data_IF_493947852534
#
_entry.id   IF_493947852534
#
_cell.length_a   1.000
_cell.length_b   1.000
_cell.length_c   1.000
_cell.angle_alpha   90.00
_cell.angle_beta   90.00
_cell.angle_gamma   90.00
#
_symmetry.space_group_name_H-M   'P 1'
#
loop_
_entity.id
_entity.type
_entity.pdbx_description
1 polymer ?
#
# COMPACT_ATOMS: atom_id res chain seq x y z
N UNK A 1 -0.53 3.72 -16.97
CA UNK A 1 -1.19 3.57 -15.70
C UNK A 1 -1.74 2.23 -15.58
N UNK A 2 -1.67 1.43 -14.74
CA UNK A 2 -2.49 0.40 -13.93
C UNK A 2 -3.79 0.75 -13.99
N UNK A 3 -4.69 -0.27 -14.53
CA UNK A 3 -6.52 0.23 -13.97
C UNK A 3 -6.17 -0.08 -12.86
N UNK A 4 -7.61 0.61 -12.06
CA UNK A 4 -7.67 0.94 -10.44
C UNK A 4 -7.99 -0.52 -9.80
N UNK A 5 -8.36 -1.52 -11.02
CA UNK A 5 -8.47 -2.79 -9.96
C UNK A 5 -7.25 -3.68 -9.68
N UNK A 6 -6.08 -3.26 -10.04
CA UNK A 6 -5.00 -4.05 -10.08
C UNK A 6 -3.93 -3.52 -9.09
N UNK A 7 -4.24 -1.87 -9.18
CA UNK A 7 -3.47 -1.73 -8.14
C UNK A 7 -4.01 -1.54 -6.61
N UNK A 8 -5.54 -2.03 -6.67
CA UNK A 8 -6.45 -2.25 -5.57
C UNK A 8 -6.03 -3.77 -4.79
N UNK A 9 -5.54 -4.38 -5.80
CA UNK A 9 -4.90 -5.49 -5.79
C UNK A 9 -3.24 -5.46 -5.04
N UNK A 10 -3.25 -4.58 -5.62
CA UNK A 10 -1.64 -4.49 -4.72
C UNK A 10 -1.12 -4.05 -3.38
N UNK A 11 -2.70 -3.55 -3.16
CA UNK A 11 -2.46 -3.12 -1.36
C UNK A 11 -2.08 -3.60 -0.28
N UNK A 12 -1.40 -4.83 -0.18
CA UNK A 12 -0.86 -5.93 0.03
C UNK A 12 0.24 -5.55 0.31
N UNK A 13 1.06 -5.50 -1.24
CA UNK A 13 2.21 -5.57 -1.46
C UNK A 13 2.53 -4.09 -1.29
N UNK A 14 1.87 -3.07 -1.67
CA UNK A 14 2.66 -1.20 -1.31
C UNK A 14 2.60 -1.20 0.34
N UNK A 15 1.76 -2.09 0.78
CA UNK A 15 2.15 -1.89 2.34
C UNK A 15 3.43 -2.78 2.90
N UNK A 16 3.64 -3.82 2.61
CA UNK A 16 4.71 -4.56 2.83
C UNK A 16 5.92 -3.55 2.16
N UNK A 17 5.77 -3.33 1.13
CA UNK A 17 6.97 -2.08 0.64
C UNK A 17 7.34 -1.14 1.58
N UNK A 18 6.30 -0.46 2.07
CA UNK A 18 6.31 0.69 2.91
C UNK A 18 7.13 0.24 3.70
N UNK A 19 6.90 -0.63 4.52
CA UNK A 19 7.54 -0.96 5.98
C UNK A 19 8.69 -1.74 5.53
N UNK A 20 9.15 -2.51 4.35
CA UNK A 20 10.46 -3.04 3.95
C UNK A 20 11.67 -1.24 3.96
N UNK A 21 10.59 -0.63 3.50
CA UNK A 21 11.66 0.71 3.15
C UNK A 21 12.28 1.64 4.43
N UNK A 22 10.90 2.00 5.48
CA UNK A 22 11.59 2.02 7.00
C UNK A 22 12.27 1.61 7.73
N UNK A 23 11.89 -0.26 7.44
CA UNK A 23 13.35 -1.16 8.09
C UNK A 23 14.61 -0.51 7.83
N UNK A 24 14.62 -0.63 6.39
CA UNK A 24 15.76 -0.16 5.42
C UNK A 24 16.37 1.47 6.13
N UNK A 25 15.38 2.49 5.92
CA UNK A 25 15.80 3.77 6.18
C UNK A 25 16.61 3.29 7.58
N UNK A 26 15.81 3.26 8.45
CA UNK A 26 15.77 3.23 10.15
C UNK A 26 16.93 2.84 10.40
N UNK A 27 17.39 1.75 9.33
CA UNK A 27 19.08 0.62 9.59
C UNK A 27 20.13 1.64 9.15
N UNK A 28 20.01 2.23 8.39
CA UNK A 28 21.10 3.39 7.71
C UNK A 28 20.88 4.42 8.48
N UNK A 29 20.02 4.87 9.23
CA UNK A 29 19.82 6.28 10.25
C UNK A 29 20.61 5.93 11.68
N UNK A 30 20.67 4.51 11.77
CA UNK A 30 21.33 4.16 12.99
C UNK A 30 22.78 3.69 12.63
N UNK A 31 22.98 3.43 11.15
CA UNK A 31 24.88 3.49 10.86
C UNK A 31 25.22 4.73 11.03
N UNK A 32 24.48 5.85 10.36
CA UNK A 32 24.89 7.14 10.58
C UNK A 32 24.87 8.19 11.60
N UNK A 33 24.66 7.49 12.82
CA UNK A 33 24.56 8.38 14.06
C UNK A 33 25.81 7.55 15.04
N UNK A 34 25.90 5.99 14.61
CA UNK A 34 26.89 5.38 15.32
C UNK A 34 28.36 5.42 14.64
N UNK A 35 29.41 5.69 15.15
CA UNK A 35 30.85 5.73 14.44
C UNK A 35 31.21 4.08 14.39
N UNK A 36 31.20 3.91 13.45
CA UNK A 36 31.64 2.39 12.72
C UNK A 36 33.21 1.90 12.66
N UNK A 37 33.79 0.99 13.24
CA UNK A 37 35.14 0.36 12.56
C UNK A 37 35.48 -0.49 11.95
N UNK A 38 34.38 -0.67 11.17
CA UNK A 38 33.81 -1.58 9.68
C UNK A 38 35.71 -1.05 9.08
N UNK A 39 36.02 -2.23 8.10
CA UNK A 39 37.08 -2.08 7.46
C UNK A 39 36.94 -0.70 6.29
N UNK A 40 35.47 -0.23 6.18
CA UNK A 40 35.42 0.42 5.25
C UNK A 40 35.42 -0.14 3.83
N UNK A 41 36.06 -1.43 3.35
CA UNK A 41 35.96 -1.89 1.96
C UNK A 41 34.02 -1.73 1.41
N UNK A 42 33.43 -1.81 1.61
CA UNK A 42 32.23 -2.23 1.38
C UNK A 42 31.44 -1.06 2.06
N UNK A 43 31.95 -0.36 2.63
CA UNK A 43 31.15 0.70 3.46
C UNK A 43 30.75 1.90 2.47
N UNK A 44 29.48 2.62 2.90
CA UNK A 44 29.11 3.19 2.13
C UNK A 44 29.85 4.71 2.79
N UNK A 45 30.74 5.81 2.52
CA UNK A 45 30.60 6.90 3.27
C UNK A 45 29.49 8.19 3.69
N UNK A 46 29.78 9.14 4.30
CA UNK A 46 28.43 9.23 5.33
C UNK A 46 27.36 10.17 4.36
N UNK A 47 28.21 10.60 3.34
CA UNK A 47 27.50 11.26 2.16
C UNK A 47 26.27 10.48 1.18
N UNK A 48 26.90 9.36 0.47
CA UNK A 48 26.35 8.33 0.12
C UNK A 48 25.44 7.53 0.88
N UNK A 49 25.76 7.48 2.10
CA UNK A 49 24.20 7.06 2.85
C UNK A 49 23.29 8.22 3.10
N UNK A 50 23.78 9.26 3.45
CA UNK A 50 22.73 10.40 3.35
C UNK A 50 21.74 10.08 2.18
N UNK A 51 22.72 10.21 1.06
CA UNK A 51 21.82 10.23 -0.52
C UNK A 51 20.81 9.05 -0.84
N UNK A 52 20.95 7.84 0.21
CA UNK A 52 20.54 6.61 -0.04
C UNK A 52 19.23 7.21 0.67
N UNK A 53 19.34 7.36 2.24
CA UNK A 53 17.95 7.52 2.99
C UNK A 53 17.45 8.93 1.90
N UNK A 54 17.52 9.91 1.73
CA UNK A 54 16.79 10.31 0.77
C UNK A 54 16.13 9.91 -0.46
N UNK A 55 16.67 9.01 -1.20
CA UNK A 55 16.05 8.71 -2.45
C UNK A 55 15.41 7.34 -1.76
N UNK A 56 15.35 6.45 -0.61
CA UNK A 56 14.46 5.80 0.33
C UNK A 56 13.33 6.62 0.56
N UNK A 57 14.01 7.73 1.05
CA UNK A 57 12.15 8.31 2.13
C UNK A 57 11.74 9.12 0.88
N UNK A 58 11.88 9.11 -0.43
CA UNK A 58 11.26 9.55 -1.44
C UNK A 58 10.29 8.38 -2.30
N UNK A 59 10.95 7.36 -2.15
CA UNK A 59 9.91 6.05 -2.87
C UNK A 59 9.07 5.68 -1.65
N UNK A 60 9.32 5.97 -0.65
CA UNK A 60 8.39 5.51 0.53
C UNK A 60 7.25 6.54 0.36
N UNK A 61 7.28 7.67 0.25
CA UNK A 61 6.54 8.66 0.38
C UNK A 61 5.50 8.47 -0.77
N UNK A 62 6.29 7.98 -2.18
CA UNK A 62 5.11 7.85 -3.40
C UNK A 62 4.63 6.46 -2.77
N UNK A 63 5.45 5.98 -2.24
CA UNK A 63 4.07 4.71 -1.95
C UNK A 63 2.95 4.98 -0.78
N UNK A 64 3.25 5.36 -0.05
CA UNK A 64 2.19 5.92 0.98
C UNK A 64 1.42 6.92 0.25
N UNK A 65 1.47 7.66 -0.87
CA UNK A 65 0.71 8.52 -1.57
C UNK A 65 -0.68 7.33 -2.20
N UNK A 66 0.35 6.22 -2.84
CA UNK A 66 -0.66 5.77 -3.10
C UNK A 66 -1.51 4.42 -2.52
N UNK A 67 -1.12 4.30 -1.39
CA UNK A 67 -1.71 3.67 -0.17
C UNK A 67 -3.14 4.66 -0.04
N UNK A 68 -2.79 5.91 0.21
CA UNK A 68 -4.07 6.88 1.16
C UNK A 68 -4.98 6.96 -0.63
N UNK A 69 -4.38 6.78 -1.70
CA UNK A 69 -5.40 7.10 -2.96
C UNK A 69 -5.97 5.65 -3.17
N UNK A 70 -5.78 4.91 -2.74
CA UNK A 70 -6.47 3.55 -3.37
C UNK A 70 -7.43 3.31 -1.12
N UNK A 71 -6.75 3.81 -0.76
CA UNK A 71 -8.01 3.94 0.42
C UNK A 71 -9.29 4.69 0.01
N UNK A 72 -8.80 6.18 -0.45
CA UNK A 72 -9.76 6.88 -1.06
C UNK A 72 -10.97 6.37 -1.57
N UNK A 73 -10.53 5.32 -2.39
CA UNK A 73 -10.89 4.63 -3.71
C UNK A 73 -12.18 3.95 -3.18
N UNK A 74 -11.39 3.09 -1.72
CA UNK A 74 -12.28 1.53 -1.12
C UNK A 74 -13.08 3.10 -0.75
N UNK A 75 -13.29 4.01 0.02
CA UNK A 75 -14.40 4.90 0.67
C UNK A 75 -15.35 5.11 -0.21
N UNK A 76 -15.03 5.06 -1.13
CA UNK A 76 -16.58 5.59 -2.20
C UNK A 76 -17.36 4.24 -2.82
N UNK A 77 -17.35 2.96 -1.82
CA UNK A 77 -18.08 2.01 -2.30
C UNK A 77 -18.99 2.19 -1.27
N UNK A 78 -20.21 2.94 -1.65
CA UNK A 78 -21.53 3.30 -0.19
C UNK A 78 -21.81 2.28 0.63
N UNK A 79 -21.64 0.92 0.66
CA UNK A 79 -22.06 0.12 1.41
C UNK A 79 -20.72 -0.55 2.39
N UNK A 80 -20.99 0.05 4.05
CA UNK A 80 -19.99 0.40 4.66
C UNK A 80 -19.38 -1.54 4.46
N UNK A 81 -20.05 -2.55 4.74
CA UNK A 81 -19.58 -3.77 4.64
C UNK A 81 -19.13 -4.06 3.73
N UNK A 82 -19.31 -3.79 2.23
CA UNK A 82 -18.34 -4.22 1.55
C UNK A 82 -17.18 -3.39 1.44
N UNK A 83 -17.05 -2.31 1.86
CA UNK A 83 -15.77 -1.63 2.34
C UNK A 83 -14.62 -2.26 2.79
N UNK A 84 -15.23 -3.02 4.05
CA UNK A 84 -14.78 -3.91 5.11
C UNK A 84 -14.25 -5.36 4.37
N UNK A 85 -15.36 -5.60 3.68
CA UNK A 85 -14.86 -6.83 2.31
C UNK A 85 -13.44 -6.65 2.02
N UNK A 86 -13.61 -5.43 1.17
CA UNK A 86 -12.52 -5.04 0.22
C UNK A 86 -11.17 -5.30 1.05
N UNK A 87 -11.09 -4.55 2.43
CA UNK A 87 -10.32 -3.99 3.09
C UNK A 87 -9.72 -5.05 3.90
N UNK A 88 -10.27 -6.40 4.26
CA UNK A 88 -9.74 -7.32 4.82
C UNK A 88 -9.43 -8.16 3.52
N UNK A 89 -10.03 -8.21 2.28
CA UNK A 89 -9.14 -9.46 1.01
C UNK A 89 -7.71 -8.31 0.87
N UNK A 90 -7.80 -7.16 0.87
CA UNK A 90 -6.40 -6.12 0.31
C UNK A 90 -5.39 -5.48 1.13
N UNK A 91 -6.16 -5.14 2.16
CA UNK A 91 -5.19 -4.46 2.86
C UNK A 91 -4.77 -5.73 3.97
N UNK A 92 -5.84 -6.30 4.16
CA UNK A 92 -4.86 -7.58 5.24
C UNK A 92 -4.43 -8.75 4.66
N UNK A 93 -5.06 -8.88 3.39
CA UNK A 93 -3.85 -9.98 2.63
C UNK A 93 -5.05 -11.71 2.98
N UNK A 94 -6.40 -11.38 3.41
CA UNK A 94 -7.04 -12.73 3.75
C UNK A 94 -7.51 -13.10 2.72
N UNK A 95 -7.22 -14.29 2.70
CA UNK A 95 -8.42 -14.96 1.09
C UNK A 95 -9.67 -14.83 1.13
N UNK A 96 -10.41 -15.02 -0.20
CA UNK A 96 -11.61 -15.27 -0.16
C UNK A 96 -12.19 -16.21 1.30
N UNK A 97 -11.76 -17.17 1.41
CA UNK A 97 -12.03 -18.15 2.77
C UNK A 97 -12.14 -17.55 3.66
N UNK A 98 -11.17 -16.72 4.03
CA UNK A 98 -10.99 -16.71 5.36
C UNK A 98 -11.83 -15.01 5.65
N UNK A 99 -12.15 -14.53 4.64
CA UNK A 99 -13.17 -13.14 4.64
C UNK A 99 -14.18 -13.81 4.92
N UNK A 100 -14.67 -14.90 4.08
CA UNK A 100 -16.00 -15.33 4.43
C UNK A 100 -16.35 -15.54 5.72
N UNK A 101 -15.42 -16.41 6.42
CA UNK A 101 -15.52 -17.27 7.77
C UNK A 101 -15.33 -15.93 8.59
N UNK A 102 -14.50 -14.56 8.40
CA UNK A 102 -14.95 -13.43 9.42
C UNK A 102 -16.43 -12.62 8.92
N UNK A 103 -16.66 -12.80 7.82
CA UNK A 103 -18.00 -11.91 7.54
C UNK A 103 -19.50 -13.09 7.81
N UNK A 104 -18.64 -14.24 8.13
CA UNK A 104 -20.31 -15.35 8.12
C UNK A 104 -20.94 -15.42 6.63
N UNK A 105 -20.20 -15.19 5.67
CA UNK A 105 -20.43 -15.01 4.08
C UNK A 105 -20.30 -16.67 3.74
N UNK A 106 -20.89 -16.69 2.48
CA UNK A 106 -20.16 -17.92 1.82
C UNK A 106 -18.81 -17.34 1.06
N UNK A 107 -18.01 -18.10 0.31
CA UNK A 107 -17.30 -17.92 -0.15
C UNK A 107 -17.30 -16.97 -1.51
N UNK A 108 -18.64 -17.82 -2.08
CA UNK A 108 -19.47 -16.89 -3.16
C UNK A 108 -19.89 -15.97 -3.50
N UNK A 109 -20.20 -15.27 -2.09
CA UNK A 109 -20.93 -14.02 -1.90
C UNK A 109 -19.89 -13.23 -1.23
N UNK A 110 -18.68 -13.42 -0.64
CA UNK A 110 -17.48 -12.62 -1.14
C UNK A 110 -16.78 -12.25 -2.27
N UNK A 111 -17.38 -13.10 -3.11
CA UNK A 111 -16.76 -13.12 -4.23
C UNK A 111 -18.03 -11.89 -5.01
N UNK A 112 -18.46 -12.10 -5.14
CA UNK A 112 -19.48 -11.59 -5.74
C UNK A 112 -19.45 -10.03 -5.13
N UNK A 113 -19.69 -9.87 -3.89
CA UNK A 113 -19.85 -8.38 -3.34
C UNK A 113 -18.52 -8.04 -3.61
N UNK A 114 -16.84 -8.78 -3.62
CA UNK A 114 -15.71 -7.81 -3.72
C UNK A 114 -15.62 -7.47 -5.41
N UNK A 115 -16.36 -8.27 -6.64
CA UNK A 115 -16.67 -7.73 -7.74
C UNK A 115 -17.21 -6.45 -8.43
N UNK A 116 -18.21 -6.59 -6.90
CA UNK A 116 -19.45 -5.03 -7.10
C UNK A 116 -18.31 -4.31 -6.44
N UNK A 117 -17.45 -3.64 -5.39
CA UNK A 117 -17.48 -2.92 -4.95
C UNK A 117 -16.03 -2.51 -5.66
N UNK A 118 -15.20 -3.47 -6.92
CA UNK A 118 -14.15 -2.79 -7.20
C UNK A 118 -14.82 -1.98 -8.45
N UNK A 119 -16.44 -2.71 -8.99
CA UNK A 119 -16.86 -1.85 -10.09
C UNK A 119 -17.36 -0.80 -9.86
N UNK A 120 -17.82 -0.70 -8.76
CA UNK A 120 -18.14 0.60 -8.38
C UNK A 120 -17.25 1.46 -7.71
N UNK A 121 -16.23 1.16 -7.72
CA UNK A 121 -14.93 1.79 -7.69
C UNK A 121 -14.36 2.78 -8.65
N UNK A 122 -14.46 1.49 -9.59
CA UNK A 122 -14.08 2.02 -11.60
C UNK A 122 -15.23 3.07 -11.92
N UNK A 123 -16.36 2.60 -11.86
CA UNK A 123 -17.15 3.40 -11.97
C UNK A 123 -17.19 4.67 -11.53
N UNK A 124 -17.13 5.02 -10.45
CA UNK A 124 -16.78 6.12 -9.51
C UNK A 124 -15.83 7.14 -9.67
N UNK A 125 -14.52 6.29 -9.79
CA UNK A 125 -13.22 7.08 -10.27
C UNK A 125 -13.50 7.77 -11.57
N UNK A 126 -13.91 6.91 -12.73
CA UNK A 126 -14.46 7.61 -13.61
C UNK A 126 -15.19 8.75 -13.82
N UNK A 127 -15.90 9.05 -12.83
CA UNK A 127 -16.55 10.35 -12.75
C UNK A 127 -16.24 11.22 -11.85
N UNK A 128 -15.24 11.13 -11.13
CA UNK A 128 -14.88 11.91 -9.82
C UNK A 128 -13.40 12.15 -10.12
N UNK A 129 -13.09 13.29 -10.12
CA UNK A 129 -11.47 13.51 -9.81
C UNK A 129 -10.66 13.63 -8.75
N UNK A 130 -10.81 12.44 -7.53
CA UNK A 130 -10.36 12.40 -6.47
C UNK A 130 -8.92 12.65 -6.49
N UNK A 131 -8.31 12.31 -7.29
CA UNK A 131 -7.11 12.21 -7.30
C UNK A 131 -5.83 13.84 -7.16
N UNK A 132 -6.87 14.65 -7.03
CA UNK A 132 -6.39 15.86 -7.29
C UNK A 132 -5.23 16.51 -6.28
N UNK A 133 -5.32 15.68 -5.16
CA UNK A 133 -4.13 16.29 -4.37
C UNK A 133 -3.32 15.07 -4.06
N UNK A 134 -2.99 14.20 -5.24
CA UNK A 134 -2.21 12.87 -5.28
C UNK A 134 -1.55 13.24 -7.01
N UNK A 135 -0.21 12.61 -6.77
CA UNK A 135 0.92 12.51 -8.31
C UNK A 135 -0.21 11.11 -9.11
N UNK A 136 -0.70 11.43 -10.17
CA UNK A 136 -1.28 10.68 -10.75
C UNK A 136 0.18 9.65 -11.54
#
# INVERSE_FOLDING_TARGET
VKPVEKRIKSLWAISRAIEGLEEHIERLTAKAIMPTHENGNMEMNAVGRLNLIARLSKDKDRLCMELAYLDECINLVEDPLTREILRTRFIHNKSRRETAKTFSYSEERIKQLTSEGIREINSRVKGKKITRNYPS
#
